data_IF_982223677580
#
_entry.id   IF_982223677580
#
_cell.length_a   1.000
_cell.length_b   1.000
_cell.length_c   1.000
_cell.angle_alpha   90.00
_cell.angle_beta   90.00
_cell.angle_gamma   90.00
#
_symmetry.space_group_name_H-M   'P 1'
#
loop_
_entity.id
_entity.type
_entity.pdbx_description
1 polymer ?
#
# COMPACT_ATOMS: atom_id res chain seq x y z
N UNK A 1 -20.94 32.57 -0.70
CA UNK A 1 -20.62 30.77 -0.05
C UNK A 1 -19.32 31.20 -0.85
N UNK A 2 -18.47 29.92 -0.17
CA UNK A 2 -17.55 29.94 -0.77
C UNK A 2 -16.84 29.60 -2.38
N UNK A 3 -17.66 29.00 -2.97
CA UNK A 3 -17.78 28.38 -4.39
C UNK A 3 -18.28 30.35 -4.84
N UNK A 4 -18.48 31.07 -4.62
CA UNK A 4 -18.98 32.39 -4.87
C UNK A 4 -17.46 33.43 -4.67
N UNK A 5 -16.51 32.85 -3.72
CA UNK A 5 -15.88 33.63 -3.13
C UNK A 5 -14.59 33.30 -4.12
N UNK A 6 -14.51 32.08 -4.74
CA UNK A 6 -13.37 31.34 -5.33
C UNK A 6 -13.55 31.66 -6.65
N UNK A 7 -14.72 32.01 -7.23
CA UNK A 7 -15.18 32.30 -8.47
C UNK A 7 -14.83 33.69 -8.37
N UNK A 8 -15.03 34.51 -7.67
CA UNK A 8 -14.84 36.18 -7.49
C UNK A 8 -12.72 36.71 -7.92
N UNK A 9 -12.39 35.34 -7.09
CA UNK A 9 -10.95 35.14 -6.79
C UNK A 9 -10.22 35.26 -8.36
N UNK A 10 -11.25 34.05 -9.00
CA UNK A 10 -10.63 33.89 -10.41
C UNK A 10 -10.89 34.65 -11.11
N UNK A 11 -11.78 35.31 -11.12
CA UNK A 11 -11.90 36.64 -12.20
C UNK A 11 -11.22 37.17 -11.66
N UNK A 12 -10.84 38.07 -10.74
CA UNK A 12 -9.62 39.29 -10.08
C UNK A 12 -8.75 38.46 -10.73
N UNK A 13 -8.35 37.36 -10.61
CA UNK A 13 -6.86 37.03 -11.32
C UNK A 13 -6.74 37.02 -12.21
N UNK A 14 -7.52 37.07 -13.45
CA UNK A 14 -7.78 36.96 -15.01
C UNK A 14 -7.60 38.98 -15.33
N UNK A 15 -8.24 39.28 -14.41
CA UNK A 15 -8.53 40.87 -14.69
C UNK A 15 -7.16 41.20 -14.66
N UNK A 16 -6.45 40.87 -13.76
CA UNK A 16 -5.43 41.50 -13.01
C UNK A 16 -4.22 41.13 -14.14
N UNK A 17 -4.45 39.86 -14.13
CA UNK A 17 -3.19 39.26 -15.69
C UNK A 17 -3.63 40.40 -17.19
N UNK A 18 -4.74 40.22 -17.34
CA UNK A 18 -5.42 40.54 -18.46
C UNK A 18 -5.14 42.57 -18.99
N UNK A 19 -5.42 43.07 -17.79
CA UNK A 19 -5.70 44.40 -17.69
C UNK A 19 -4.69 45.25 -17.05
N UNK A 20 -3.82 44.29 -16.35
CA UNK A 20 -2.80 45.18 -15.56
C UNK A 20 -1.35 44.62 -15.99
N UNK A 21 -1.72 43.29 -16.95
CA UNK A 21 -0.14 42.94 -17.51
C UNK A 21 0.55 42.11 -16.03
N UNK A 22 0.30 41.84 -15.05
CA UNK A 22 0.78 41.17 -14.59
C UNK A 22 0.97 39.32 -14.75
N UNK A 23 1.91 38.26 -14.27
CA UNK A 23 1.73 37.20 -14.69
C UNK A 23 1.02 36.49 -13.73
N UNK A 24 0.50 35.25 -13.84
CA UNK A 24 0.33 34.30 -13.28
C UNK A 24 1.16 33.85 -11.48
N UNK A 25 2.55 33.78 -11.77
CA UNK A 25 3.58 33.73 -10.89
C UNK A 25 3.87 34.51 -10.41
N UNK A 26 3.21 36.13 -10.37
CA UNK A 26 3.59 37.01 -9.64
C UNK A 26 2.03 37.20 -8.72
N UNK A 27 1.19 36.40 -8.83
CA UNK A 27 -0.14 36.20 -8.08
C UNK A 27 0.00 35.23 -6.95
N UNK A 28 -0.13 35.10 -5.86
CA UNK A 28 -0.27 34.54 -4.81
C UNK A 28 -2.09 35.10 -3.78
N UNK A 29 -2.44 33.66 -3.15
CA UNK A 29 -3.87 33.42 -2.91
C UNK A 29 -3.42 32.89 -1.65
N UNK A 30 -3.62 33.72 -0.17
CA UNK A 30 -3.32 32.81 0.69
C UNK A 30 -5.13 31.90 1.42
N UNK A 31 -4.95 31.72 2.25
CA UNK A 31 -6.40 31.20 2.88
C UNK A 31 -5.80 30.70 4.38
N UNK A 32 -5.96 31.00 5.40
CA UNK A 32 -6.43 29.82 6.55
C UNK A 32 -6.40 28.72 6.96
N UNK A 33 -7.07 28.31 5.80
CA UNK A 33 -7.72 26.78 5.99
C UNK A 33 -8.02 26.41 4.50
N UNK A 34 -7.10 26.48 3.41
CA UNK A 34 -6.21 25.47 2.17
C UNK A 34 -7.44 24.44 2.27
N UNK A 35 -7.62 23.83 2.80
CA UNK A 35 -7.91 22.03 2.73
C UNK A 35 -9.83 22.41 2.16
N UNK A 36 -10.68 23.31 2.57
CA UNK A 36 -11.91 23.93 2.85
C UNK A 36 -11.87 24.24 1.12
N UNK A 37 -10.67 25.02 0.13
CA UNK A 37 -11.05 25.41 -0.89
C UNK A 37 -10.24 25.06 -1.89
N UNK A 38 -9.56 23.83 -1.69
CA UNK A 38 -8.22 23.16 -2.60
C UNK A 38 -9.38 22.94 -4.20
N UNK A 39 -10.25 22.04 -3.87
CA UNK A 39 -10.95 21.29 -4.86
C UNK A 39 -11.19 22.08 -5.47
N UNK A 40 -12.26 23.60 -4.93
CA UNK A 40 -13.11 24.40 -5.26
C UNK A 40 -12.01 25.32 -6.37
N UNK A 41 -10.42 25.22 -5.70
CA UNK A 41 -9.96 26.27 -6.63
C UNK A 41 -9.56 25.78 -7.96
N UNK A 42 -8.84 24.14 -7.35
CA UNK A 42 -8.64 23.05 -8.68
C UNK A 42 -9.64 23.59 -9.74
N UNK A 43 -11.60 23.20 -9.69
CA UNK A 43 -12.32 23.43 -10.65
C UNK A 43 -12.44 24.81 -11.46
N UNK A 44 -12.56 25.97 -10.39
CA UNK A 44 -12.17 26.86 -10.99
C UNK A 44 -10.98 27.45 -11.87
N UNK A 45 -10.23 27.07 -11.35
CA UNK A 45 -8.74 27.64 -12.54
C UNK A 45 -8.83 26.33 -13.17
N UNK A 46 -9.26 25.01 -13.52
CA UNK A 46 -9.41 25.10 -14.50
C UNK A 46 -10.50 25.78 -15.64
N UNK A 47 -11.70 25.46 -14.82
CA UNK A 47 -12.72 26.70 -15.85
C UNK A 47 -12.03 28.12 -16.37
N UNK A 48 -11.30 28.59 -15.91
CA UNK A 48 -10.60 29.53 -16.12
C UNK A 48 -9.39 29.96 -16.98
N UNK A 49 -8.92 28.86 -17.36
CA UNK A 49 -7.09 28.74 -17.86
C UNK A 49 -6.29 29.27 -16.83
N UNK A 50 -6.31 29.12 -15.80
CA UNK A 50 -5.20 29.66 -14.76
C UNK A 50 -4.80 28.62 -14.69
N UNK A 51 -2.95 28.74 -14.83
CA UNK A 51 -2.26 28.18 -14.77
C UNK A 51 -1.62 28.49 -12.68
N UNK A 52 -2.08 27.74 -12.51
CA UNK A 52 -1.31 27.85 -10.65
C UNK A 52 -1.02 26.34 -10.15
N UNK A 53 -0.46 26.86 -9.16
CA UNK A 53 0.02 25.20 -8.13
C UNK A 53 -0.73 25.82 -6.90
N UNK A 54 -1.26 24.64 -5.83
CA UNK A 54 -2.34 24.51 -4.81
C UNK A 54 -1.41 23.77 -3.77
N UNK A 55 -1.00 24.47 -2.91
CA UNK A 55 -0.13 23.45 -1.40
C UNK A 55 -1.12 23.27 -1.02
N UNK A 56 -1.40 22.00 -1.20
CA UNK A 56 -2.44 20.74 -0.49
C UNK A 56 -1.47 19.91 0.37
N UNK A 57 -1.85 20.18 1.68
CA UNK A 57 -1.13 18.64 2.48
C UNK A 57 -2.41 17.37 2.37
N UNK A 58 -1.55 16.56 1.44
CA UNK A 58 -2.04 15.35 1.56
C UNK A 58 -2.25 14.50 2.37
N UNK A 59 -3.27 13.88 3.46
CA UNK A 59 -2.88 13.08 4.46
C UNK A 59 -2.15 11.54 3.81
N UNK A 60 -0.92 11.17 4.71
CA UNK A 60 -0.56 10.27 4.02
C UNK A 60 -0.54 8.82 4.00
N UNK A 61 -1.62 8.56 5.32
CA UNK A 61 -1.77 7.33 6.15
C UNK A 61 -2.47 6.59 4.70
N UNK A 62 -2.80 6.76 3.72
CA UNK A 62 -2.72 5.67 2.40
C UNK A 62 -1.88 5.71 1.67
N UNK A 63 -1.14 5.88 1.30
CA UNK A 63 0.18 6.06 0.74
C UNK A 63 0.55 4.53 1.04
N UNK A 64 0.39 3.79 -0.43
CA UNK A 64 1.30 2.05 0.23
C UNK A 64 2.47 2.02 0.88
N UNK A 65 2.99 2.62 0.62
CA UNK A 65 4.45 2.81 1.40
C UNK A 65 4.35 2.61 3.12
N UNK A 66 3.12 3.86 3.56
CA UNK A 66 3.02 3.97 5.08
C UNK A 66 2.22 2.80 5.02
N UNK A 67 1.37 1.98 4.27
CA UNK A 67 0.52 1.29 4.86
C UNK A 67 1.48 -0.11 4.95
N UNK A 68 2.49 -0.42 3.83
CA UNK A 68 3.55 -1.65 3.58
C UNK A 68 3.88 -1.45 5.28
N UNK A 69 4.81 -0.54 5.84
CA UNK A 69 5.39 -0.28 7.12
C UNK A 69 4.33 -0.46 8.04
N UNK A 70 3.11 0.06 8.34
CA UNK A 70 2.42 0.05 8.92
C UNK A 70 1.62 -1.48 8.93
N UNK A 71 1.50 -1.97 8.13
CA UNK A 71 1.31 -3.94 8.48
C UNK A 71 2.48 -4.94 8.69
N UNK A 72 3.60 -4.65 8.37
CA UNK A 72 4.69 -5.13 8.54
C UNK A 72 5.20 -4.94 10.53
N UNK A 73 4.69 -3.50 10.65
CA UNK A 73 4.99 -2.94 12.25
C UNK A 73 3.88 -3.93 12.95
N UNK A 74 2.85 -3.87 12.63
CA UNK A 74 1.58 -4.49 13.32
C UNK A 74 2.04 -6.14 13.49
N UNK A 75 2.04 -6.92 12.29
CA UNK A 75 2.93 -8.29 11.87
C UNK A 75 3.76 -8.68 13.26
N UNK A 76 5.08 -7.54 13.40
CA UNK A 76 6.37 -8.00 14.04
C UNK A 76 5.97 -8.07 15.43
N UNK A 77 5.33 -6.96 15.90
CA UNK A 77 4.94 -6.99 16.96
C UNK A 77 3.88 -8.13 17.47
N UNK A 78 3.46 -8.19 17.01
CA UNK A 78 2.09 -9.66 17.21
C UNK A 78 2.95 -11.08 17.50
N UNK A 79 3.97 -11.24 16.24
CA UNK A 79 5.50 -12.29 16.43
C UNK A 79 6.18 -11.72 17.58
N UNK A 80 6.20 -10.75 18.07
CA UNK A 80 6.96 -10.49 19.90
C UNK A 80 6.34 -11.00 20.50
N UNK A 81 5.09 -10.94 20.85
CA UNK A 81 4.35 -10.99 21.54
C UNK A 81 4.05 -12.94 21.97
N UNK A 82 3.64 -13.36 20.58
CA UNK A 82 3.19 -14.85 20.27
C UNK A 82 3.75 -15.28 19.42
N UNK A 83 4.10 -16.25 19.29
CA UNK A 83 4.82 -17.07 17.84
C UNK A 83 3.27 -17.12 17.03
N UNK A 84 3.59 -16.89 15.78
CA UNK A 84 2.44 -17.22 14.44
C UNK A 84 1.45 -16.06 14.98
N UNK A 85 1.71 -15.29 16.10
CA UNK A 85 0.24 -14.24 16.19
C UNK A 85 0.35 -13.09 14.89
N UNK A 86 1.05 -12.96 14.18
CA UNK A 86 1.35 -11.96 12.90
C UNK A 86 0.29 -12.88 11.82
N UNK A 87 0.75 -13.98 11.81
CA UNK A 87 0.12 -14.60 10.80
C UNK A 87 -1.10 -14.61 10.69
N UNK A 88 -2.29 -13.84 11.05
CA UNK A 88 -3.02 -13.59 10.83
C UNK A 88 -3.60 -13.38 9.92
N UNK A 89 -4.55 -13.86 9.39
CA UNK A 89 -5.33 -13.58 7.49
C UNK A 89 -5.57 -12.20 6.88
N UNK A 90 -6.07 -11.27 7.82
CA UNK A 90 -6.33 -9.83 7.62
C UNK A 90 -5.20 -8.72 7.70
N UNK A 91 -3.58 -9.46 8.68
CA UNK A 91 -2.86 -8.15 8.54
C UNK A 91 -1.83 -8.94 7.12
N UNK A 92 -1.78 -10.24 7.11
CA UNK A 92 -1.09 -10.69 5.82
C UNK A 92 -1.70 -10.18 4.40
N UNK A 93 -2.70 -10.61 4.36
CA UNK A 93 -3.64 -9.92 3.33
C UNK A 93 -3.05 -8.26 2.69
N UNK A 94 -3.68 -7.44 3.73
CA UNK A 94 -3.72 -6.16 3.73
C UNK A 94 -2.12 -5.81 3.53
N UNK A 95 -0.86 -6.49 4.24
CA UNK A 95 0.58 -6.32 3.66
C UNK A 95 0.52 -6.61 2.29
N UNK A 96 0.62 -7.75 1.64
CA UNK A 96 0.61 -8.22 0.12
C UNK A 96 -0.48 -7.32 -0.39
N UNK A 97 -1.27 -6.69 -0.68
CA UNK A 97 -2.36 -6.32 -1.24
C UNK A 97 -1.76 -3.94 -0.88
N UNK A 98 -0.81 -4.22 -0.74
CA UNK A 98 -0.06 -2.80 -1.06
C UNK A 98 0.61 -2.81 -2.25
N UNK A 99 0.62 -4.21 -2.82
CA UNK A 99 1.25 -4.40 -3.91
C UNK A 99 3.06 -3.88 -4.20
N UNK A 100 3.56 -3.14 -3.19
CA UNK A 100 5.19 -2.96 -3.29
C UNK A 100 6.16 -4.54 -2.95
N UNK A 101 5.07 -5.48 -2.70
CA UNK A 101 6.31 -6.91 -2.79
C UNK A 101 6.15 -7.57 -4.05
N UNK A 102 6.92 -7.22 -4.70
CA UNK A 102 6.84 -7.63 -6.02
C UNK A 102 6.86 -9.07 -6.54
N UNK A 103 7.09 -9.59 -5.75
CA UNK A 103 7.08 -11.82 -5.87
C UNK A 103 6.03 -12.25 -5.74
N UNK A 104 5.01 -11.24 -5.02
CA UNK A 104 3.56 -12.05 -5.70
C UNK A 104 2.70 -11.18 -6.47
N UNK A 105 2.12 -11.53 -7.64
CA UNK A 105 1.10 -10.73 -8.33
C UNK A 105 -0.53 -10.69 -7.77
N UNK A 106 -0.94 -9.47 -8.18
CA UNK A 106 -2.42 -9.59 -7.56
C UNK A 106 -3.45 -11.05 -7.51
N UNK A 107 -2.89 -11.63 -8.64
CA UNK A 107 -3.78 -12.77 -9.10
C UNK A 107 -3.25 -14.21 -7.91
N UNK A 108 -1.95 -14.13 -7.75
CA UNK A 108 -1.76 -15.15 -6.29
C UNK A 108 -1.94 -14.87 -5.15
N UNK A 109 -1.83 -13.29 -5.15
CA UNK A 109 -2.80 -12.93 -3.71
C UNK A 109 -3.75 -12.82 -3.77
N UNK A 110 -4.93 -12.77 -4.69
CA UNK A 110 -5.93 -13.05 -4.66
C UNK A 110 -6.65 -14.65 -4.36
N UNK A 111 -5.81 -15.23 -5.06
CA UNK A 111 -6.20 -16.66 -4.96
C UNK A 111 -5.51 -17.27 -3.49
N UNK A 112 -4.29 -17.15 -2.97
CA UNK A 112 -4.22 -17.72 -1.56
C UNK A 112 -5.39 -16.95 -1.16
N UNK A 113 -5.82 -15.74 -0.90
CA UNK A 113 -6.40 -15.76 0.03
C UNK A 113 -7.36 -16.39 0.52
N UNK A 114 -8.26 -16.27 -1.31
CA UNK A 114 -9.74 -17.12 -1.77
C UNK A 114 -9.59 -18.73 -0.73
N UNK A 115 -8.40 -19.67 -0.90
CA UNK A 115 -7.62 -20.91 -0.53
C UNK A 115 -7.56 -20.43 1.39
N UNK A 116 -6.55 -19.58 1.86
CA UNK A 116 -7.01 -19.01 3.09
C UNK A 116 -8.56 -19.12 3.67
N UNK A 117 -9.88 -18.73 3.40
CA UNK A 117 -10.68 -18.41 3.62
C UNK A 117 -11.57 -19.59 3.37
N UNK A 118 -11.46 -20.45 2.32
CA UNK A 118 -12.26 -21.31 2.40
C UNK A 118 -11.54 -22.70 3.03
N UNK A 119 -10.45 -22.80 3.18
CA UNK A 119 -10.11 -24.04 4.21
C UNK A 119 -9.53 -23.04 5.78
N UNK A 120 -10.56 -22.16 6.14
CA UNK A 120 -9.85 -21.73 7.62
C UNK A 120 -8.61 -21.88 8.25
N UNK A 121 -7.54 -21.49 7.19
CA UNK A 121 -6.29 -21.41 7.63
C UNK A 121 -5.94 -20.80 8.68
N UNK A 122 -5.76 -21.62 9.79
CA UNK A 122 -5.24 -20.42 10.99
C UNK A 122 -3.64 -20.30 11.20
N UNK A 123 -3.53 -19.16 12.00
CA UNK A 123 -2.17 -18.51 12.13
C UNK A 123 -1.00 -19.60 12.46
N UNK A 124 -1.44 -20.81 13.20
CA UNK A 124 -0.42 -21.72 13.10
C UNK A 124 -0.29 -22.37 11.82
N UNK A 125 -0.90 -22.92 11.05
CA UNK A 125 -0.74 -23.59 9.79
C UNK A 125 0.00 -23.07 8.42
N UNK A 126 0.28 -21.98 8.94
CA UNK A 126 1.22 -21.02 7.96
C UNK A 126 2.52 -21.99 7.61
N UNK A 127 3.20 -22.48 8.74
CA UNK A 127 4.08 -23.82 8.58
C UNK A 127 4.12 -24.78 8.51
N UNK A 128 2.60 -25.62 8.51
CA UNK A 128 2.44 -26.52 8.53
C UNK A 128 2.51 -26.50 6.35
N UNK A 129 2.51 -27.64 5.90
CA UNK A 129 2.12 -28.55 4.27
C UNK A 129 0.83 -28.08 4.46
N UNK A 130 0.74 -27.63 3.38
CA UNK A 130 -0.92 -27.75 2.89
C UNK A 130 -1.16 -28.59 1.78
N UNK A 131 -0.28 -29.48 1.19
CA UNK A 131 -0.48 -30.48 0.14
C UNK A 131 -1.04 -32.00 0.61
N UNK A 132 -1.09 -32.08 1.83
CA UNK A 132 -1.42 -32.88 2.61
C UNK A 132 -3.10 -32.76 2.99
N UNK A 133 -3.72 -33.43 3.01
CA UNK A 133 -5.61 -33.11 3.45
C UNK A 133 -5.62 -33.33 4.88
N UNK A 134 -5.85 -32.58 6.01
CA UNK A 134 -6.26 -32.81 7.05
C UNK A 134 -7.89 -33.32 7.08
N UNK A 135 -7.67 -34.56 7.27
CA UNK A 135 -8.39 -35.69 8.05
C UNK A 135 -9.05 -35.26 9.27
N UNK A 136 -9.96 -34.26 9.43
CA UNK A 136 -10.43 -34.40 10.61
C UNK A 136 -12.25 -34.20 10.41
N UNK A 137 -12.40 -35.01 9.31
CA UNK A 137 -13.97 -35.43 9.16
C UNK A 137 -13.71 -37.09 9.52
N UNK A 138 -14.28 -37.18 10.70
CA UNK A 138 -14.33 -38.22 10.86
C UNK A 138 -15.16 -39.61 10.91
N UNK A 139 -15.77 -39.76 9.52
CA UNK A 139 -16.58 -40.75 9.04
C UNK A 139 -16.61 -41.31 7.39
N UNK A 140 -16.02 -40.31 6.11
CA UNK A 140 -16.20 -41.17 5.13
C UNK A 140 -14.66 -40.53 4.41
N UNK A 141 -14.25 -41.59 3.83
CA UNK A 141 -12.77 -41.64 3.35
C UNK A 141 -13.42 -40.91 1.80
N UNK A 142 -12.63 -39.77 2.21
CA UNK A 142 -13.25 -38.57 0.82
C UNK A 142 -12.54 -38.53 -0.57
N UNK A 143 -13.58 -38.55 -1.59
CA UNK A 143 -12.81 -39.08 -2.72
C UNK A 143 -11.70 -38.44 -3.37
N UNK A 144 -10.64 -39.26 -3.76
CA UNK A 144 -9.94 -39.16 -4.47
C UNK A 144 -9.79 -37.53 -5.29
N UNK A 145 -8.44 -36.58 -4.75
CA UNK A 145 -8.67 -35.29 -5.39
C UNK A 145 -8.31 -35.79 -6.91
N UNK A 146 -9.09 -34.56 -7.83
CA UNK A 146 -8.92 -34.66 -9.14
C UNK A 146 -7.47 -33.54 -9.03
N UNK A 147 -6.43 -33.73 -10.60
CA UNK A 147 -5.91 -33.36 -10.41
C UNK A 147 -5.68 -32.16 -10.47
N UNK A 148 -6.57 -31.41 -10.99
CA UNK A 148 -6.91 -29.61 -11.01
C UNK A 148 -6.76 -29.33 -9.33
N UNK A 149 -7.16 -29.90 -8.63
CA UNK A 149 -7.39 -29.49 -7.41
C UNK A 149 -5.56 -29.97 -6.75
N UNK A 150 -4.95 -31.00 -7.05
CA UNK A 150 -3.44 -31.39 -6.70
C UNK A 150 -2.71 -29.79 -7.16
N UNK A 151 -2.79 -29.88 -8.43
CA UNK A 151 -2.04 -28.96 -8.85
C UNK A 151 -2.29 -27.25 -8.57
N UNK A 152 -3.78 -27.47 -8.30
CA UNK A 152 -4.31 -26.04 -7.06
C UNK A 152 -3.26 -25.85 -5.83
N UNK A 153 -3.29 -26.75 -4.66
CA UNK A 153 -2.67 -27.03 -3.71
C UNK A 153 -1.27 -26.76 -4.12
N UNK A 154 -0.55 -27.30 -4.98
CA UNK A 154 1.08 -27.41 -5.13
C UNK A 154 1.62 -25.63 -5.22
N UNK A 155 0.60 -25.28 -5.65
CA UNK A 155 0.97 -23.80 -6.24
C UNK A 155 0.61 -22.86 -5.00
N UNK A 156 -0.52 -23.39 -4.46
CA UNK A 156 -0.70 -22.80 -3.08
C UNK A 156 0.24 -22.66 -1.94
N UNK A 157 0.34 -23.72 -2.08
CA UNK A 157 1.81 -24.61 -1.04
C UNK A 157 3.66 -23.88 -1.50
N UNK A 158 3.33 -23.64 -3.07
CA UNK A 158 4.71 -22.98 -3.24
C UNK A 158 4.63 -21.39 -2.63
N UNK A 159 3.46 -20.32 -2.94
CA UNK A 159 3.20 -19.15 -2.31
C UNK A 159 2.79 -19.12 -0.82
N UNK A 160 2.60 -20.21 0.00
CA UNK A 160 2.71 -20.29 1.11
C UNK A 160 4.13 -20.04 1.60
N UNK A 161 4.82 -21.00 0.97
CA UNK A 161 6.41 -21.58 1.39
C UNK A 161 6.72 -20.27 1.17
N UNK A 162 7.00 -19.66 -0.03
CA UNK A 162 7.57 -18.10 -0.53
C UNK A 162 6.99 -17.29 0.26
N UNK A 163 6.04 -16.96 0.89
CA UNK A 163 5.78 -15.74 1.94
C UNK A 163 6.78 -16.20 3.16
N UNK A 164 6.62 -17.49 3.75
CA UNK A 164 7.55 -17.68 4.85
C UNK A 164 8.62 -17.54 4.55
N UNK A 165 9.50 -17.76 3.72
CA UNK A 165 10.71 -17.78 3.27
C UNK A 165 10.82 -15.85 3.22
N UNK A 166 9.91 -15.37 3.12
CA UNK A 166 10.14 -13.97 3.28
C UNK A 166 9.94 -13.54 4.48
N UNK A 167 9.31 -13.40 5.14
CA UNK A 167 8.49 -12.98 6.71
C UNK A 167 9.36 -13.67 8.00
N UNK A 168 9.85 -14.69 8.03
CA UNK A 168 10.45 -15.63 8.96
C UNK A 168 11.69 -15.21 9.36
N UNK A 169 12.76 -14.98 8.36
CA UNK A 169 14.20 -14.47 8.68
C UNK A 169 13.80 -12.73 9.30
N UNK A 170 12.77 -11.69 8.94
CA UNK A 170 12.66 -10.56 9.20
C UNK A 170 11.74 -10.55 10.71
N UNK A 171 11.50 -11.95 11.32
CA UNK A 171 10.68 -11.89 11.96
C UNK A 171 11.56 -12.30 13.25
N UNK A 172 12.48 -13.22 13.11
CA UNK A 172 13.81 -13.86 13.83
C UNK A 172 14.57 -12.55 14.28
N UNK A 173 15.11 -11.53 13.20
CA UNK A 173 15.95 -10.95 13.49
C UNK A 173 15.43 -9.26 13.91
N UNK A 174 14.16 -9.19 14.09
CA UNK A 174 13.13 -7.95 15.14
C UNK A 174 13.14 -8.92 16.12
N UNK A 175 13.18 -9.81 16.56
CA UNK A 175 12.74 -10.55 17.71
C UNK A 175 14.02 -10.38 18.35
N UNK A 176 15.40 -10.53 17.84
CA UNK A 176 16.80 -10.64 18.14
C UNK A 176 17.31 -9.24 18.66
N UNK A 177 16.58 -8.43 18.04
CA UNK A 177 16.92 -6.83 18.12
C UNK A 177 16.51 -5.65 19.76
N UNK A 178 17.57 -5.78 19.88
CA UNK A 178 17.54 -5.12 21.28
C UNK A 178 16.95 -3.75 21.35
N UNK A 179 17.32 -3.02 20.26
CA UNK A 179 17.37 -1.66 20.21
C UNK A 179 16.22 -0.85 19.54
N UNK A 180 15.17 -0.03 19.79
CA UNK A 180 14.57 0.95 18.16
C UNK A 180 15.17 0.78 17.07
N UNK A 181 16.26 1.72 16.97
CA UNK A 181 17.83 1.89 16.08
C UNK A 181 17.54 0.39 15.29
N UNK A 182 17.98 -0.92 16.35
CA UNK A 182 18.16 -1.51 15.33
C UNK A 182 17.35 -2.66 14.53
N UNK A 183 15.77 -2.36 15.45
CA UNK A 183 14.84 -2.67 14.91
C UNK A 183 14.30 -2.00 13.58
N UNK A 184 14.39 0.16 13.70
CA UNK A 184 14.68 0.80 12.27
C UNK A 184 15.96 0.05 11.25
N UNK A 185 16.21 -0.13 11.35
CA UNK A 185 17.66 -0.75 10.75
C UNK A 185 17.17 -2.14 10.03
N UNK A 186 16.52 -3.34 10.76
CA UNK A 186 15.86 -4.59 10.04
C UNK A 186 15.07 -4.24 8.99
N UNK A 187 14.18 -3.29 9.24
CA UNK A 187 12.69 -2.93 8.81
C UNK A 187 13.49 -2.18 7.08
N UNK A 188 14.32 -0.83 7.63
CA UNK A 188 14.42 -0.60 5.98
C UNK A 188 15.64 -1.72 5.68
N UNK A 189 16.23 -2.27 5.62
CA UNK A 189 17.21 -3.33 5.38
C UNK A 189 16.14 -4.10 4.47
N UNK A 190 14.87 -4.63 5.03
CA UNK A 190 13.87 -5.75 4.20
C UNK A 190 13.36 -4.76 2.91
N UNK A 191 13.18 -3.47 3.32
CA UNK A 191 12.10 -2.58 2.10
C UNK A 191 12.92 -2.68 1.09
N UNK A 192 14.72 -2.27 1.44
CA UNK A 192 15.72 -2.40 0.10
C UNK A 192 15.74 -3.82 -0.08
N UNK A 193 15.73 -4.82 0.32
CA UNK A 193 16.06 -6.46 -0.36
C UNK A 193 14.56 -6.52 -0.64
N UNK A 194 13.59 -6.06 -0.60
CA UNK A 194 12.43 -5.93 -1.65
C UNK A 194 12.24 -5.30 -2.60
N UNK A 195 13.29 -4.48 -2.73
CA UNK A 195 12.81 -3.20 -3.51
C UNK A 195 12.18 -2.47 -3.86
N UNK A 196 11.35 -1.82 -3.04
CA UNK A 196 10.38 -1.71 -2.48
C UNK A 196 10.71 0.54 -3.31
N UNK A 197 11.81 1.15 -2.77
CA UNK A 197 12.17 2.27 -3.66
C UNK A 197 11.88 2.16 -5.23
N UNK A 198 13.06 1.24 -5.89
CA UNK A 198 12.67 0.76 -6.91
C UNK A 198 11.11 0.50 -7.40
N UNK A 199 10.36 -0.09 -6.82
CA UNK A 199 8.94 -0.22 -7.32
C UNK A 199 8.22 1.43 -7.27
N UNK A 200 8.38 1.96 -6.32
CA UNK A 200 8.34 3.23 -5.90
C UNK A 200 8.55 4.28 -7.42
N UNK A 201 9.63 4.13 -7.51
CA UNK A 201 10.22 5.31 -8.53
C UNK A 201 9.19 4.12 -9.97
N UNK A 202 9.44 3.69 -10.15
CA UNK A 202 8.40 2.73 -11.46
C UNK A 202 6.90 3.25 -11.65
N UNK A 203 6.34 3.49 -10.33
CA UNK A 203 5.37 3.86 -10.25
C UNK A 203 5.45 5.70 -10.60
N UNK A 204 6.09 6.29 -10.08
CA UNK A 204 5.96 7.28 -10.36
C UNK A 204 6.95 7.84 -11.72
N UNK A 205 7.64 7.25 -12.55
CA UNK A 205 7.56 7.28 -13.73
C UNK A 205 6.62 7.29 -14.32
N UNK A 206 5.61 6.00 -14.49
CA UNK A 206 4.20 5.43 -15.13
C UNK A 206 3.19 6.68 -14.57
N UNK A 207 3.39 7.31 -13.29
CA UNK A 207 3.06 8.59 -13.57
C UNK A 207 2.96 9.72 -14.10
N UNK A 208 3.96 10.20 -13.88
CA UNK A 208 4.65 11.24 -14.84
C UNK A 208 4.30 11.43 -15.94
N UNK A 209 4.41 10.70 -17.07
CA UNK A 209 3.99 9.76 -18.12
C UNK A 209 2.35 10.64 -18.17
N UNK A 210 1.96 10.48 -17.31
CA UNK A 210 0.07 10.31 -17.47
C UNK A 210 -0.30 11.70 -17.33
N UNK A 211 0.31 12.11 -15.72
CA UNK A 211 -0.18 13.22 -15.56
C UNK A 211 0.54 14.46 -15.07
N UNK A 212 2.36 14.02 -15.19
CA UNK A 212 3.01 15.60 -14.88
C UNK A 212 3.44 15.05 -13.78
N UNK A 213 2.85 14.51 -13.17
CA UNK A 213 3.09 14.29 -11.11
C UNK A 213 4.29 13.05 -10.72
N UNK A 214 4.76 13.40 -9.88
CA UNK A 214 5.44 12.30 -9.25
C UNK A 214 5.05 12.04 -7.66
N UNK A 215 4.25 11.45 -7.45
CA UNK A 215 3.07 10.90 -6.21
C UNK A 215 3.62 10.56 -5.13
N UNK A 216 5.10 9.59 -5.45
CA UNK A 216 5.51 9.05 -4.73
C UNK A 216 7.40 9.19 -3.91
N UNK A 217 7.68 10.50 -5.19
CA UNK A 217 8.74 11.02 -4.63
C UNK A 217 8.92 11.49 -3.73
N UNK A 218 8.29 11.69 -2.48
CA UNK A 218 8.48 12.81 -1.47
C UNK A 218 8.48 11.70 -0.13
N UNK A 219 8.09 10.46 -0.39
CA UNK A 219 7.66 9.85 0.98
C UNK A 219 9.02 8.49 1.00
N UNK A 220 10.15 8.62 -0.10
CA UNK A 220 10.87 7.75 0.34
C UNK A 220 12.20 8.28 1.20
#
# INVERSE_FOLDING_TARGET
SPKEEVDLISRTITSLVRDKGLRYRDILVLSRTPENYSDLFTRSFATYGIPGFIDEKHPMNNHPLVMLTSFLLQFLAKETGRRNAGWQRLTLFRLLKTSLLPEFSQEEIDRLENYVLSRRIRPWQWHDSWEQRSCRDLDETPPPLSEAELAERRRVNEWRTRLTSLLDPLSEAWRSAVSAKDRAAILYRFLLSEKVPHTLSAWDEAAFEKTGLRPHLQVW
#
